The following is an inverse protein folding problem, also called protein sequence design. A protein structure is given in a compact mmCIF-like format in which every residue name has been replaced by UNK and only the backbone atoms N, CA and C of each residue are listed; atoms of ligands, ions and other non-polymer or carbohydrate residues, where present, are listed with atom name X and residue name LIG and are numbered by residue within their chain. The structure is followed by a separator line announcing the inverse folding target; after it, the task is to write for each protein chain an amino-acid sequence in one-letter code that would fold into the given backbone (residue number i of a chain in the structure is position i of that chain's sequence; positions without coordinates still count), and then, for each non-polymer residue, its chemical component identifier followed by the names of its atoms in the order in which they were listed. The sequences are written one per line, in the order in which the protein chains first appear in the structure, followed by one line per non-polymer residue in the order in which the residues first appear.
data_IF_352572893682
#
_entry.id   IF_352572893682
#
_cell.length_a   1.000
_cell.length_b   1.000
_cell.length_c   1.000
_cell.angle_alpha   90.00
_cell.angle_beta   90.00
_cell.angle_gamma   90.00
#
_symmetry.space_group_name_H-M   'P 1'
#
loop_
_entity.id
_entity.type
_entity.pdbx_description
1 polymer ?
#
# COMPACT_ATOMS: atom_id res chain seq x y z
N UNK A 1 30.29 4.09 57.47
CA UNK A 1 28.93 4.04 56.89
C UNK A 1 28.96 4.48 55.52
N UNK A 2 29.65 3.21 54.66
CA UNK A 2 30.07 3.89 52.68
C UNK A 2 28.49 3.74 52.37
N UNK A 3 27.72 5.02 51.94
CA UNK A 3 26.83 5.05 51.46
C UNK A 3 27.06 4.56 50.06
N UNK A 4 26.17 3.91 49.56
CA UNK A 4 26.30 3.26 48.20
C UNK A 4 24.72 3.97 47.91
N UNK A 5 24.98 4.99 46.15
CA UNK A 5 24.29 5.44 45.30
C UNK A 5 24.29 5.40 44.00
N UNK A 6 23.55 4.28 43.87
CA UNK A 6 22.85 3.61 42.61
C UNK A 6 23.58 4.26 41.65
N UNK A 7 24.22 3.33 40.55
CA UNK A 7 24.46 3.07 39.03
C UNK A 7 23.36 2.71 38.48
N UNK A 8 22.64 4.16 37.93
CA UNK A 8 21.30 3.92 37.04
C UNK A 8 22.24 3.38 35.44
N UNK A 9 21.55 2.02 35.14
CA UNK A 9 21.88 1.79 33.99
C UNK A 9 20.39 2.63 33.24
N UNK A 10 21.33 2.84 32.10
CA UNK A 10 20.90 3.75 30.84
C UNK A 10 20.53 2.90 29.98
N UNK A 11 18.94 2.44 29.93
CA UNK A 11 18.55 1.06 29.19
C UNK A 11 18.54 1.38 27.66
N UNK A 12 19.58 1.33 27.00
CA UNK A 12 19.16 1.15 25.24
C UNK A 12 18.03 0.79 25.10
N UNK A 13 17.38 1.53 24.44
CA UNK A 13 15.73 1.49 23.50
C UNK A 13 17.15 0.91 21.92
N UNK A 14 16.51 -0.48 21.94
CA UNK A 14 16.90 -0.92 20.60
C UNK A 14 15.30 -0.61 20.22
N UNK A 15 15.64 0.15 18.89
CA UNK A 15 14.34 0.15 18.01
C UNK A 15 15.07 -0.86 17.15
N UNK A 16 14.15 -1.99 17.42
CA UNK A 16 14.06 -3.03 16.69
C UNK A 16 13.31 -2.48 15.30
N UNK A 17 13.64 -2.30 14.11
CA UNK A 17 13.02 -1.75 13.02
C UNK A 17 12.75 -3.43 12.38
N UNK A 18 11.61 -3.67 12.30
CA UNK A 18 11.31 -4.94 12.03
C UNK A 18 10.92 -4.88 10.25
N UNK A 19 12.39 -4.83 10.13
CA UNK A 19 12.45 -5.23 8.22
C UNK A 19 12.37 -6.64 8.33
N UNK A 20 11.49 -7.02 7.74
CA UNK A 20 11.12 -8.17 7.03
C UNK A 20 9.33 -8.84 6.77
N UNK A 21 8.58 -8.60 6.16
CA UNK A 21 8.12 -9.60 5.59
C UNK A 21 7.47 -9.74 3.85
N UNK A 22 8.67 -10.09 2.96
CA UNK A 22 8.61 -9.95 1.39
C UNK A 22 7.73 -10.97 1.30
N UNK A 23 5.83 -10.52 0.18
CA UNK A 23 4.80 -11.47 -0.04
C UNK A 23 4.16 -10.73 -1.11
N UNK A 24 4.92 -10.16 -2.24
CA UNK A 24 4.33 -10.08 -3.19
C UNK A 24 4.96 -10.89 -4.24
N UNK A 25 3.67 -11.62 -4.58
CA UNK A 25 3.63 -12.51 -6.47
C UNK A 25 3.98 -11.58 -7.40
N UNK A 26 5.26 -10.74 -7.44
CA UNK A 26 5.56 -10.81 -8.77
C UNK A 26 6.82 -12.11 -9.35
N UNK A 27 6.71 -13.17 -10.67
CA UNK A 27 7.63 -13.45 -10.57
C UNK A 27 7.99 -12.90 -11.85
N UNK A 28 8.04 -11.73 -12.46
CA UNK A 28 8.62 -10.62 -13.33
C UNK A 28 9.48 -9.95 -12.19
N UNK A 29 11.24 -10.38 -12.72
CA UNK A 29 12.04 -9.66 -12.62
C UNK A 29 12.09 -7.82 -12.73
N UNK A 30 10.78 -7.58 -12.89
CA UNK A 30 10.30 -6.11 -13.42
C UNK A 30 9.51 -5.42 -12.48
N UNK A 31 9.29 -5.70 -11.26
CA UNK A 31 8.16 -5.12 -10.63
C UNK A 31 9.04 -4.15 -10.19
N UNK A 32 8.38 -3.13 -9.85
CA UNK A 32 8.69 -1.79 -8.53
C UNK A 32 7.55 -1.59 -8.06
N UNK A 33 7.90 -1.75 -6.48
CA UNK A 33 7.12 -1.23 -5.23
C UNK A 33 7.57 0.35 -4.90
N UNK A 34 6.45 1.18 -5.46
CA UNK A 34 6.67 2.73 -5.30
C UNK A 34 6.09 2.90 -3.70
N UNK A 35 4.85 2.33 -3.51
CA UNK A 35 4.61 2.97 -2.12
C UNK A 35 3.56 1.86 -1.06
N UNK A 36 3.79 1.36 -0.02
CA UNK A 36 3.02 0.86 0.48
C UNK A 36 2.78 1.39 2.16
N UNK A 37 1.02 1.52 1.47
CA UNK A 37 0.50 2.14 2.65
C UNK A 37 -0.78 1.25 3.95
N UNK A 38 -0.30 0.95 4.94
CA UNK A 38 -1.58 -0.04 6.04
C UNK A 38 -2.58 1.07 6.32
N UNK A 39 -3.84 0.07 6.29
CA UNK A 39 -4.95 0.88 6.73
C UNK A 39 -4.53 0.68 8.22
N UNK A 40 -5.55 1.92 8.94
CA UNK A 40 -5.80 2.19 10.61
C UNK A 40 -6.27 0.73 11.22
N UNK A 41 -6.74 -0.16 10.73
CA UNK A 41 -7.28 -1.63 11.25
C UNK A 41 -6.49 -2.40 10.82
N UNK A 42 -5.54 -2.23 10.11
CA UNK A 42 -4.46 -3.05 9.96
C UNK A 42 -4.51 -3.93 8.68
N UNK A 43 -6.16 -4.39 8.37
CA UNK A 43 -6.41 -5.55 7.65
C UNK A 43 -6.34 -5.87 6.70
N UNK A 44 -6.54 -4.52 5.73
CA UNK A 44 -6.18 -4.07 3.98
C UNK A 44 -4.18 -2.72 4.23
N UNK A 45 -4.05 -2.90 3.01
CA UNK A 45 -2.90 -2.12 2.58
C UNK A 45 -3.42 -1.34 1.18
N UNK A 46 -2.57 -0.23 0.64
CA UNK A 46 -2.74 0.37 0.05
C UNK A 46 -1.35 0.43 -1.31
N UNK A 47 -1.84 -0.48 -2.22
CA UNK A 47 -0.10 -1.05 -2.59
C UNK A 47 -0.05 -0.20 -4.30
N UNK A 48 1.13 1.22 -4.19
CA UNK A 48 1.07 1.38 -5.48
C UNK A 48 2.81 0.72 -6.17
N UNK A 49 2.21 0.22 -7.52
CA UNK A 49 3.58 -0.08 -8.22
C UNK A 49 3.32 -0.31 -9.43
N UNK A 50 4.60 -0.90 -9.95
CA UNK A 50 5.21 -0.42 -11.94
C UNK A 50 5.37 -1.63 -12.03
N UNK A 51 5.62 -1.93 -13.30
CA UNK A 51 6.25 -3.16 -13.56
C UNK A 51 6.97 -2.72 -14.97
N UNK A 52 8.42 -2.34 -14.57
CA UNK A 52 9.71 -2.03 -15.82
C UNK A 52 10.18 -2.61 -17.10
N UNK A 53 9.44 -2.88 -18.05
CA UNK A 53 9.43 -3.17 -19.33
C UNK A 53 10.76 -3.08 -20.20
N UNK A 54 11.24 -2.46 -19.66
CA UNK A 54 12.93 -1.82 -20.47
C UNK A 54 12.77 -0.81 -20.89
N UNK A 55 13.17 -0.67 -22.45
CA UNK A 55 13.97 0.22 -23.32
C UNK A 55 12.72 0.99 -23.83
N UNK A 56 11.31 0.87 -23.27
CA UNK A 56 10.03 1.26 -24.07
C UNK A 56 9.24 2.32 -23.27
N UNK A 57 9.77 2.36 -22.17
CA UNK A 57 9.19 3.99 -21.55
C UNK A 57 8.31 4.19 -21.36
N UNK A 58 7.19 3.23 -20.89
CA UNK A 58 6.10 3.43 -19.94
C UNK A 58 5.70 2.66 -19.15
N UNK A 59 6.01 2.87 -17.73
CA UNK A 59 5.77 1.87 -16.68
C UNK A 59 4.63 2.96 -16.27
N UNK A 60 3.22 1.77 -16.59
CA UNK A 60 1.98 1.67 -16.22
C UNK A 60 2.11 1.98 -14.43
N UNK A 61 1.61 2.63 -13.91
CA UNK A 61 1.75 2.65 -12.41
C UNK A 61 -0.25 2.43 -12.02
N UNK A 62 -0.19 1.04 -11.10
CA UNK A 62 -1.16 0.80 -10.51
C UNK A 62 -1.28 0.93 -9.12
N UNK A 63 -2.71 1.46 -8.68
CA UNK A 63 -3.38 1.02 -7.22
C UNK A 63 -3.87 -0.16 -7.23
N UNK A 64 -3.31 -0.51 -5.90
CA UNK A 64 -4.04 -2.17 -5.16
C UNK A 64 -4.45 -1.83 -4.08
N UNK A 65 -5.34 -2.41 -3.97
CA UNK A 65 -6.17 -2.39 -2.39
C UNK A 65 -6.49 -3.95 -1.92
N UNK A 66 -5.16 -4.44 -0.90
CA UNK A 66 -4.92 -5.69 -0.59
C UNK A 66 -5.12 -6.32 0.72
N UNK A 67 -5.21 -7.29 0.67
CA UNK A 67 -5.21 -7.87 2.62
C UNK A 67 -3.68 -7.82 2.48
N UNK A 68 -3.67 -7.20 4.31
CA UNK A 68 -2.02 -7.15 5.33
C UNK A 68 -1.72 -8.88 5.00
N UNK A 69 -2.35 -9.60 5.39
CA UNK A 69 -2.10 -11.09 5.90
C UNK A 69 -1.89 -11.93 5.54
N UNK A 70 -1.68 -12.15 3.96
CA UNK A 70 -1.96 -13.02 3.05
C UNK A 70 -0.35 -13.60 2.40
N UNK A 71 0.01 -14.48 3.04
CA UNK A 71 1.28 -14.80 2.34
C UNK A 71 1.10 -14.97 0.76
N UNK A 72 1.90 -14.50 -0.26
CA UNK A 72 1.54 -14.44 -1.51
C UNK A 72 0.46 -13.70 -2.13
N UNK A 73 0.26 -12.93 -2.46
CA UNK A 73 -1.04 -12.17 -2.91
C UNK A 73 -0.77 -11.23 -4.07
N UNK A 74 -1.55 -12.23 -5.44
CA UNK A 74 -1.26 -11.43 -6.65
C UNK A 74 -2.39 -9.82 -6.78
N UNK A 75 -1.12 -8.83 -6.73
CA UNK A 75 -1.96 -7.65 -6.79
C UNK A 75 -2.50 -6.95 -8.19
N UNK A 76 -2.92 -7.55 -9.35
CA UNK A 76 -3.68 -7.55 -10.21
C UNK A 76 -4.96 -8.00 -9.93
N UNK A 77 -5.20 -9.02 -9.16
CA UNK A 77 -6.69 -9.00 -8.64
C UNK A 77 -7.44 -8.08 -7.87
N UNK A 78 -6.80 -7.06 -6.87
CA UNK A 78 -6.82 -6.48 -6.14
C UNK A 78 -6.79 -5.00 -6.64
N UNK A 79 -6.68 -4.27 -8.41
CA UNK A 79 -5.86 -2.84 -8.69
C UNK A 79 -7.00 -2.49 -8.54
N UNK A 80 -7.24 -1.07 -8.45
CA UNK A 80 -8.34 -0.51 -8.51
C UNK A 80 -8.63 0.01 -10.09
N UNK A 81 -10.12 -0.05 -10.42
CA UNK A 81 -10.05 0.54 -11.97
C UNK A 81 -9.19 1.31 -12.25
N UNK A 82 -9.08 1.44 -13.46
CA UNK A 82 -8.46 2.67 -14.42
C UNK A 82 -9.36 4.00 -14.20
N UNK A 83 -8.38 5.32 -14.08
CA UNK A 83 -9.33 6.39 -14.18
C UNK A 83 -9.55 6.99 -12.29
N UNK A 84 -8.66 6.00 -11.68
CA UNK A 84 -8.59 6.57 -9.98
C UNK A 84 -7.12 6.17 -9.28
N UNK A 85 -6.56 6.71 -8.70
CA UNK A 85 -5.21 6.72 -7.87
C UNK A 85 -5.80 7.22 -6.33
N UNK A 86 -5.25 6.28 -5.62
CA UNK A 86 -5.29 6.41 -4.01
C UNK A 86 -4.49 7.63 -3.06
N UNK A 87 -5.04 8.28 -2.79
CA UNK A 87 -4.10 9.10 -1.66
C UNK A 87 -4.06 8.67 -0.11
N UNK A 88 -4.22 7.34 0.31
CA UNK A 88 -3.60 6.83 1.44
C UNK A 88 -5.19 6.56 2.26
N UNK A 89 -5.19 6.46 3.20
CA UNK A 89 -6.29 6.15 4.19
C UNK A 89 -6.78 7.50 5.17
N UNK A 90 -8.01 7.44 5.30
CA UNK A 90 -8.76 7.72 6.57
C UNK A 90 -8.30 7.56 7.89
N UNK A 91 -8.79 8.00 8.63
CA UNK A 91 -8.57 7.70 9.75
C UNK A 91 -9.70 7.00 10.45
N UNK A 92 -10.95 6.65 9.64
CA UNK A 92 -11.58 6.00 9.61
C UNK A 92 -12.08 4.63 9.07
N UNK A 93 -10.60 4.24 8.49
CA UNK A 93 -10.51 2.99 7.35
C UNK A 93 -11.07 2.57 6.12
N UNK A 94 -11.08 3.89 5.50
CA UNK A 94 -11.67 4.30 4.21
C UNK A 94 -10.63 4.48 3.25
N UNK A 95 -10.81 3.85 1.92
CA UNK A 95 -9.39 4.43 1.26
C UNK A 95 -9.89 5.73 0.37
N UNK A 96 -9.08 6.65 0.46
CA UNK A 96 -9.22 7.91 -0.12
C UNK A 96 -9.20 8.44 -2.07
N UNK A 97 -9.93 8.22 -2.43
CA UNK A 97 -9.71 7.93 -4.44
C UNK A 97 -9.37 9.21 -4.81
N UNK A 98 -8.95 9.65 -5.95
CA UNK A 98 -8.92 10.79 -7.00
C UNK A 98 -8.82 10.33 -8.12
N UNK A 99 -10.00 10.92 -9.17
CA UNK A 99 -9.66 11.07 -10.31
C UNK A 99 -8.51 11.45 -11.05
N UNK A 100 -8.41 10.09 -11.84
CA UNK A 100 -6.67 10.06 -12.34
C UNK A 100 -7.07 9.71 -13.97
N UNK A 101 -6.55 10.69 -15.18
CA UNK A 101 -6.50 10.73 -16.44
C UNK A 101 -4.87 9.69 -16.53
N UNK A 102 -4.96 8.11 -16.54
CA UNK A 102 -3.88 8.10 -17.36
C UNK A 102 -3.68 8.21 -18.63
N UNK A 103 -2.19 8.15 -18.92
CA UNK A 103 -1.84 8.67 -20.19
C UNK A 103 -1.66 7.45 -21.00
N UNK A 104 -2.35 6.07 -20.92
CA UNK A 104 -2.21 4.82 -21.26
C UNK A 104 -3.70 4.67 -21.29
N UNK A 105 -4.01 3.85 -22.50
CA UNK A 105 -5.39 3.10 -23.19
C UNK A 105 -5.92 2.54 -21.43
N UNK A 106 -7.22 3.18 -21.26
CA UNK A 106 -8.29 2.54 -20.26
C UNK A 106 -8.85 1.09 -21.14
N UNK A 107 -8.66 0.30 -19.89
CA UNK A 107 -9.24 -0.97 -20.27
C UNK A 107 -11.20 -1.03 -20.02
N UNK A 108 -11.10 -0.23 -19.15
CA UNK A 108 -12.72 -0.52 -18.50
C UNK A 108 -13.40 0.77 -17.98
N UNK A 109 -14.15 1.92 -18.10
CA UNK A 109 -14.29 2.89 -17.45
C UNK A 109 -15.49 2.99 -16.09
N UNK A 110 -14.70 2.20 -15.06
CA UNK A 110 -15.20 2.06 -14.07
C UNK A 110 -16.24 3.56 -13.33
N UNK A 111 -17.44 3.58 -12.73
CA UNK A 111 -17.80 5.15 -12.18
C UNK A 111 -17.96 4.56 -10.42
N UNK A 112 -16.90 4.86 -9.87
CA UNK A 112 -16.88 4.46 -8.49
C UNK A 112 -17.74 6.16 -7.92
N UNK A 113 -18.21 6.13 -6.32
CA UNK A 113 -18.92 7.21 -6.09
C UNK A 113 -18.08 6.79 -4.23
N UNK A 114 -18.07 7.81 -3.41
CA UNK A 114 -18.04 7.82 -2.09
C UNK A 114 -18.84 7.46 -1.80
N UNK A 115 -18.82 6.39 -0.36
CA UNK A 115 -19.61 4.81 0.15
C UNK A 115 -19.27 3.86 -0.09
N UNK A 116 -19.21 3.56 -1.52
CA UNK A 116 -18.49 2.09 -2.40
C UNK A 116 -18.27 1.29 -1.59
N UNK A 117 -18.50 0.09 -1.45
CA UNK A 117 -17.41 -0.98 -1.22
C UNK A 117 -16.28 -1.59 -2.34
N UNK A 118 -14.98 -1.60 -2.05
CA UNK A 118 -13.89 -1.72 -3.00
C UNK A 118 -13.45 -3.25 -2.06
N UNK A 119 -13.54 -4.01 -2.44
CA UNK A 119 -12.38 -5.74 -2.20
C UNK A 119 -13.13 -5.49 -0.70
N UNK A 120 -14.02 -5.05 0.25
CA UNK A 120 -14.20 -4.83 2.04
C UNK A 120 -13.56 -3.52 2.04
N UNK A 121 -13.52 -2.85 1.41
CA UNK A 121 -12.64 -1.40 1.98
C UNK A 121 -13.66 -0.38 1.65
N UNK A 122 -14.45 1.01 2.62
CA UNK A 122 -15.32 1.52 1.76
C UNK A 122 -14.33 2.95 1.16
N UNK A 123 -14.39 3.11 0.29
CA UNK A 123 -14.21 4.26 -0.85
C UNK A 123 -14.86 5.64 -0.53
N UNK A 124 -13.54 6.74 -0.01
CA UNK A 124 -13.89 8.13 -0.43
C UNK A 124 -13.45 8.80 -1.78
N UNK A 125 -14.39 9.16 -2.45
CA UNK A 125 -13.65 9.96 -3.18
C UNK A 125 -13.38 11.47 -3.22
N UNK A 126 -12.29 11.95 -3.41
CA UNK A 126 -12.09 13.66 -3.55
C UNK A 126 -11.93 14.19 -4.83
#
# INVERSE_FOLDING_TARGET
MKKILNLLPFMFLLISCSENKKGYHEEDEMFILLTDSISPDKKHRIVEYQFDHGAHGYSRVFWAIAPTSKEKVNLRDYNLPDGYKSKGWTIGNEAVLEKWEPYYYKEEEVLLKSGDQYKGVTLQLR
#
